data_IF_930921438626
#
_entry.id   IF_930921438626
#
_cell.length_a   1.000
_cell.length_b   1.000
_cell.length_c   1.000
_cell.angle_alpha   90.00
_cell.angle_beta   90.00
_cell.angle_gamma   90.00
#
_symmetry.space_group_name_H-M   'P 1'
#
loop_
_entity.id
_entity.type
_entity.pdbx_description
1 polymer ?
#
# COMPACT_ATOMS: atom_id res chain seq x y z
N UNK A 1 62.62 -24.05 -20.65
CA UNK A 1 61.78 -24.61 -21.81
C UNK A 1 60.48 -25.59 -21.21
N UNK A 2 59.46 -25.60 -21.28
CA UNK A 2 58.18 -24.75 -21.61
C UNK A 2 56.88 -24.47 -20.79
N UNK A 3 56.91 -23.40 -20.68
CA UNK A 3 55.48 -22.60 -21.13
C UNK A 3 54.55 -23.94 -21.28
N UNK A 4 53.53 -23.76 -20.60
CA UNK A 4 51.76 -24.01 -20.97
C UNK A 4 51.03 -24.12 -19.13
N UNK A 5 49.83 -23.74 -19.80
CA UNK A 5 48.82 -22.25 -20.01
C UNK A 5 47.99 -21.50 -19.26
N UNK A 6 47.64 -20.41 -19.04
CA UNK A 6 46.59 -20.06 -18.32
C UNK A 6 45.08 -20.27 -18.96
N UNK A 7 44.57 -21.10 -18.33
CA UNK A 7 42.94 -21.31 -18.21
C UNK A 7 41.85 -19.91 -17.51
N UNK A 8 41.72 -18.87 -17.38
CA UNK A 8 41.00 -18.00 -17.19
C UNK A 8 39.32 -18.46 -17.15
N UNK A 9 39.07 -19.13 -16.45
CA UNK A 9 37.42 -19.23 -16.41
C UNK A 9 36.77 -18.16 -15.08
N UNK A 10 36.26 -16.68 -16.31
CA UNK A 10 35.44 -15.95 -15.24
C UNK A 10 34.17 -16.49 -15.34
N UNK A 11 33.71 -16.83 -13.61
CA UNK A 11 32.59 -17.04 -13.35
C UNK A 11 31.74 -16.23 -12.66
N UNK A 12 31.38 -15.47 -13.52
CA UNK A 12 30.22 -14.47 -13.34
C UNK A 12 29.40 -14.91 -12.09
N UNK A 13 29.62 -14.60 -10.73
CA UNK A 13 28.65 -15.08 -10.08
C UNK A 13 27.88 -13.73 -9.97
N UNK A 14 26.39 -13.75 -10.67
CA UNK A 14 25.19 -12.78 -10.70
C UNK A 14 25.05 -12.43 -8.95
N UNK A 15 25.47 -11.03 -8.54
CA UNK A 15 24.98 -10.28 -7.39
C UNK A 15 23.01 -10.25 -7.36
N UNK A 16 22.50 -11.46 -6.57
CA UNK A 16 21.35 -11.77 -5.80
C UNK A 16 21.76 -11.49 -4.71
N UNK A 17 22.41 -10.80 -4.28
CA UNK A 17 21.82 -9.94 -2.25
C UNK A 17 20.63 -9.15 -2.65
N UNK A 18 19.63 -10.14 -2.04
CA UNK A 18 18.47 -9.50 -1.06
C UNK A 18 17.34 -8.42 -1.67
N UNK A 19 16.68 -8.06 -2.58
CA UNK A 19 15.46 -7.33 -2.66
C UNK A 19 14.76 -7.47 -1.13
N UNK A 20 14.98 -8.40 -0.09
CA UNK A 20 14.33 -8.28 1.03
C UNK A 20 15.43 -7.25 1.85
N UNK A 21 16.26 -6.82 1.94
CA UNK A 21 17.39 -6.69 3.14
C UNK A 21 17.12 -5.09 2.49
N UNK A 22 16.90 -4.48 1.22
CA UNK A 22 16.29 -3.26 0.41
C UNK A 22 15.02 -2.93 1.18
N UNK A 23 14.24 -3.45 0.81
CA UNK A 23 13.03 -3.16 1.55
C UNK A 23 12.62 -3.08 3.22
N UNK A 24 13.57 -3.92 3.74
CA UNK A 24 13.74 -3.92 4.74
C UNK A 24 14.35 -2.32 5.55
N UNK A 25 15.36 -2.17 4.92
CA UNK A 25 16.09 -0.75 4.87
C UNK A 25 15.21 0.53 4.69
N UNK A 26 14.81 0.20 3.44
CA UNK A 26 13.27 1.58 3.15
C UNK A 26 12.30 1.45 4.20
N UNK A 27 11.85 0.45 4.76
CA UNK A 27 10.96 0.33 5.76
C UNK A 27 11.58 0.97 7.08
N UNK A 28 12.63 0.90 7.42
CA UNK A 28 13.52 1.28 8.40
C UNK A 28 13.49 2.81 8.31
N UNK A 29 13.82 3.13 7.13
CA UNK A 29 13.90 4.82 6.35
C UNK A 29 12.83 5.54 6.85
N UNK A 30 12.14 4.53 6.51
CA UNK A 30 9.79 5.13 6.90
C UNK A 30 9.94 5.46 7.94
N UNK A 31 9.95 4.34 8.89
CA UNK A 31 9.90 4.41 10.34
C UNK A 31 10.78 5.60 10.74
N UNK A 32 11.94 6.07 10.65
CA UNK A 32 12.91 7.01 11.08
C UNK A 32 12.56 8.25 10.82
N UNK A 33 11.51 8.52 9.44
CA UNK A 33 10.84 10.00 9.10
C UNK A 33 9.90 10.03 9.66
N UNK A 34 9.48 9.10 10.64
CA UNK A 34 8.36 9.80 11.52
C UNK A 34 8.76 10.84 12.68
N UNK A 35 8.11 12.22 12.25
CA UNK A 35 8.77 12.91 13.29
C UNK A 35 8.97 12.21 14.39
N UNK A 36 10.00 12.22 15.12
CA UNK A 36 9.70 11.73 16.74
C UNK A 36 9.32 12.91 17.13
N UNK A 37 7.77 12.91 18.18
CA UNK A 37 7.54 14.05 19.08
C UNK A 37 8.47 14.25 19.85
N UNK A 38 8.77 15.90 20.02
CA UNK A 38 9.66 16.57 20.87
C UNK A 38 10.10 16.26 22.34
N UNK A 39 9.90 14.74 22.44
CA UNK A 39 10.29 14.60 23.87
C UNK A 39 11.46 14.69 24.44
N UNK A 40 11.96 16.12 24.83
CA UNK A 40 12.66 16.28 25.54
C UNK A 40 13.03 15.67 26.67
N UNK A 41 12.35 14.46 27.26
CA UNK A 41 12.54 14.03 28.49
C UNK A 41 12.81 12.15 28.02
N UNK A 42 13.06 11.66 28.99
CA UNK A 42 13.00 10.25 28.22
C UNK A 42 12.12 9.13 28.63
N UNK A 43 10.99 10.15 28.68
CA UNK A 43 9.75 9.56 28.91
C UNK A 43 9.02 9.07 27.62
N UNK A 44 8.96 7.58 27.77
CA UNK A 44 7.85 7.14 27.00
C UNK A 44 6.62 7.94 26.10
N UNK A 45 6.49 7.82 25.04
CA UNK A 45 5.33 8.32 24.81
C UNK A 45 4.28 8.22 25.37
N UNK A 46 3.00 9.11 25.81
CA UNK A 46 2.00 8.76 26.57
C UNK A 46 1.38 7.86 25.69
N UNK A 47 0.60 6.57 26.58
CA UNK A 47 0.22 5.69 25.92
C UNK A 47 -1.13 6.06 25.41
N UNK A 48 -1.19 6.28 24.23
CA UNK A 48 -2.44 6.95 23.63
C UNK A 48 -3.64 5.77 23.37
N UNK A 49 -4.96 5.86 23.36
CA UNK A 49 -5.38 4.98 22.81
C UNK A 49 -5.46 4.61 21.53
N UNK A 50 -5.56 5.07 20.81
CA UNK A 50 -4.51 4.57 19.55
C UNK A 50 -3.23 3.61 19.38
N UNK A 51 -2.48 3.87 20.03
CA UNK A 51 -1.25 3.19 20.53
C UNK A 51 -1.59 2.14 20.84
N UNK A 52 -2.53 2.05 22.03
CA UNK A 52 -2.99 0.68 22.72
C UNK A 52 -3.57 -0.15 21.82
N UNK A 53 -4.60 0.30 20.90
CA UNK A 53 -5.08 -0.73 19.84
C UNK A 53 -4.00 -1.30 18.71
N UNK A 54 -3.36 -0.14 18.33
CA UNK A 54 -2.25 -0.58 17.62
C UNK A 54 -1.53 -1.74 17.94
N UNK A 55 -1.01 -1.51 19.13
CA UNK A 55 -0.54 -2.82 20.35
C UNK A 55 -1.09 -3.63 19.96
N UNK A 56 -2.31 -3.73 20.51
CA UNK A 56 -3.08 -4.96 20.73
C UNK A 56 -3.12 -5.70 18.80
N UNK A 57 -3.32 -4.77 18.06
CA UNK A 57 -3.34 -5.60 16.49
C UNK A 57 -2.43 -6.11 16.25
N UNK A 58 -1.07 -5.57 16.58
CA UNK A 58 0.16 -6.20 16.21
C UNK A 58 0.13 -7.76 16.97
N UNK A 59 -0.13 -7.61 18.47
CA UNK A 59 -0.12 -8.62 19.44
C UNK A 59 -0.99 -9.86 18.14
N UNK A 60 -2.66 -9.53 17.98
CA UNK A 60 -2.88 -10.57 17.57
C UNK A 60 -2.52 -11.15 16.00
N UNK A 61 -1.79 -9.88 15.13
CA UNK A 61 -1.44 -10.78 14.24
C UNK A 61 -0.02 -11.73 14.25
N UNK A 62 0.79 -10.83 15.44
CA UNK A 62 1.79 -12.37 15.87
C UNK A 62 1.27 -13.58 15.89
N UNK A 63 0.31 -13.55 17.22
CA UNK A 63 -0.36 -14.76 17.46
C UNK A 63 -0.86 -15.99 15.82
N UNK A 64 -2.19 -14.77 15.45
CA UNK A 64 -2.31 -15.36 14.23
C UNK A 64 -1.23 -16.12 13.28
N UNK A 65 -0.19 -15.08 12.75
CA UNK A 65 0.99 -16.37 11.85
C UNK A 65 1.92 -17.32 13.04
N UNK A 66 1.95 -17.21 14.62
CA UNK A 66 2.25 -17.97 15.33
C UNK A 66 1.71 -19.55 14.96
N UNK A 67 -0.01 -19.45 14.42
CA UNK A 67 -0.39 -20.55 14.60
C UNK A 67 -0.32 -20.90 13.01
N UNK A 68 -0.31 -20.49 12.14
CA UNK A 68 -0.21 -20.92 11.05
C UNK A 68 1.27 -21.21 10.65
N UNK A 69 1.87 -20.60 11.50
CA UNK A 69 3.40 -21.58 11.08
C UNK A 69 3.53 -22.63 11.95
N UNK A 70 2.74 -23.71 11.74
CA UNK A 70 3.16 -24.83 12.48
C UNK A 70 4.46 -25.67 12.40
N UNK A 71 5.27 -25.79 13.68
CA UNK A 71 6.27 -26.52 13.80
C UNK A 71 6.15 -27.90 13.69
N UNK A 72 6.60 -28.33 13.01
CA UNK A 72 6.42 -29.93 11.64
C UNK A 72 6.22 -31.34 13.05
N UNK A 73 7.08 -30.85 14.32
CA UNK A 73 7.77 -31.85 15.06
C UNK A 73 6.78 -32.44 16.19
N UNK A 74 5.34 -31.71 16.12
CA UNK A 74 4.31 -32.39 17.56
C UNK A 74 3.21 -32.72 16.59
N UNK A 75 2.73 -33.57 17.27
CA UNK A 75 1.36 -34.61 17.18
C UNK A 75 0.30 -33.61 16.73
N UNK A 76 -0.29 -33.19 15.37
CA UNK A 76 -0.95 -32.82 14.92
C UNK A 76 -2.49 -32.83 15.88
N UNK A 77 -3.31 -31.75 16.24
CA UNK A 77 -4.56 -31.18 16.65
C UNK A 77 -5.12 -32.07 15.91
N UNK A 78 -6.93 -32.56 16.77
CA UNK A 78 -7.67 -32.75 15.89
C UNK A 78 -8.21 -31.84 14.94
N UNK A 79 -8.67 -31.91 13.40
CA UNK A 79 -8.96 -31.08 12.71
C UNK A 79 -9.87 -30.18 12.80
N UNK A 80 -11.09 -30.79 13.84
CA UNK A 80 -12.05 -29.26 14.55
C UNK A 80 -11.01 -28.58 15.38
N UNK A 81 -10.20 -29.16 16.36
CA UNK A 81 -9.12 -28.18 17.17
C UNK A 81 -8.57 -27.01 15.91
N UNK A 82 -7.94 -27.33 15.36
CA UNK A 82 -7.40 -26.54 13.99
C UNK A 82 -8.27 -25.36 13.62
N UNK A 83 -9.44 -25.97 13.15
CA UNK A 83 -10.28 -24.79 12.52
C UNK A 83 -10.93 -24.08 13.40
N UNK A 84 -11.42 -24.49 14.67
CA UNK A 84 -11.63 -23.90 15.96
C UNK A 84 -10.70 -22.51 16.11
N UNK A 85 -9.63 -22.92 16.02
CA UNK A 85 -8.11 -21.84 16.74
C UNK A 85 -8.32 -21.02 15.73
N UNK A 86 -8.40 -21.77 14.17
CA UNK A 86 -8.15 -20.64 13.11
C UNK A 86 -8.73 -19.86 13.17
N UNK A 87 -10.57 -19.69 13.30
CA UNK A 87 -12.04 -19.36 13.33
C UNK A 87 -11.62 -18.27 14.26
N UNK A 88 -10.95 -18.39 15.44
CA UNK A 88 -10.78 -17.75 16.74
C UNK A 88 -10.13 -16.45 16.40
N UNK A 89 -8.89 -17.04 16.03
CA UNK A 89 -7.86 -15.90 15.68
C UNK A 89 -8.01 -15.20 14.84
N UNK A 90 -8.85 -15.57 13.51
CA UNK A 90 -9.26 -14.65 12.75
C UNK A 90 -10.17 -13.46 12.80
N UNK A 91 -10.90 -13.95 13.97
CA UNK A 91 -11.77 -12.92 14.76
C UNK A 91 -11.15 -12.34 15.28
N UNK A 92 -9.98 -12.66 16.53
CA UNK A 92 -9.66 -11.78 17.46
C UNK A 92 -8.39 -10.47 16.67
N UNK A 93 -7.94 -10.96 15.25
CA UNK A 93 -7.02 -10.17 14.63
C UNK A 93 -8.09 -9.20 13.93
N UNK A 94 -9.35 -9.49 13.62
CA UNK A 94 -10.26 -8.52 12.88
C UNK A 94 -10.75 -7.98 13.94
N UNK A 95 -11.27 -8.24 14.63
CA UNK A 95 -11.92 -7.40 16.26
C UNK A 95 -10.39 -5.82 16.59
N UNK A 96 -9.34 -6.55 16.18
CA UNK A 96 -7.94 -5.49 16.90
C UNK A 96 -8.02 -4.47 16.01
N UNK A 97 -8.22 -5.01 14.18
CA UNK A 97 -8.11 -4.60 13.20
C UNK A 97 -9.28 -3.36 13.29
N UNK A 98 -10.32 -3.28 13.64
CA UNK A 98 -11.83 -2.39 13.96
C UNK A 98 -11.34 -1.64 15.11
N UNK A 99 -10.87 -2.32 15.78
CA UNK A 99 -10.39 -1.32 17.09
C UNK A 99 -9.45 -0.18 17.23
N UNK A 100 -8.47 -0.51 16.02
CA UNK A 100 -7.15 0.18 15.54
C UNK A 100 -8.11 1.75 14.68
N UNK A 101 -8.87 0.90 14.01
CA UNK A 101 -9.92 1.62 12.76
C UNK A 101 -10.62 3.05 13.26
N UNK A 102 -10.86 2.26 14.61
CA UNK A 102 -11.84 3.66 15.40
C UNK A 102 -11.25 4.42 16.13
N UNK A 103 -10.03 3.75 16.45
CA UNK A 103 -9.21 5.26 16.88
C UNK A 103 -8.84 6.13 15.94
N UNK A 104 -8.23 5.50 14.88
CA UNK A 104 -8.01 5.91 13.88
C UNK A 104 -8.77 7.08 13.35
N UNK A 105 -9.87 6.81 12.88
CA UNK A 105 -11.28 7.52 12.61
C UNK A 105 -11.35 8.63 13.32
N UNK A 106 -11.85 7.99 15.05
CA UNK A 106 -11.88 9.39 16.09
C UNK A 106 -10.57 10.38 15.85
N UNK A 107 -9.42 10.52 15.91
CA UNK A 107 -8.28 11.01 15.70
C UNK A 107 -8.27 11.92 14.53
N UNK A 108 -8.64 11.27 13.41
CA UNK A 108 -8.76 11.87 12.22
C UNK A 108 -9.94 13.02 12.18
N UNK A 109 -10.99 12.63 12.55
CA UNK A 109 -12.50 13.94 13.04
C UNK A 109 -11.98 15.07 14.20
N UNK A 110 -10.96 13.91 14.95
CA UNK A 110 -10.44 15.11 16.22
C UNK A 110 -9.36 16.28 15.34
N UNK A 111 -8.83 15.87 14.61
CA UNK A 111 -7.94 16.74 13.64
C UNK A 111 -8.68 17.95 12.63
N UNK A 112 -9.75 17.03 12.27
CA UNK A 112 -10.50 17.75 11.49
C UNK A 112 -11.13 19.07 12.15
N UNK A 113 -11.46 18.93 13.05
CA UNK A 113 -12.28 19.89 14.11
C UNK A 113 -11.66 21.44 14.32
N UNK A 114 -9.94 20.45 14.81
CA UNK A 114 -8.96 21.52 15.31
C UNK A 114 -8.37 22.30 14.27
N UNK A 115 -8.45 21.88 12.98
CA UNK A 115 -7.26 22.71 11.84
C UNK A 115 -8.33 23.17 10.62
N UNK A 116 -9.58 23.63 10.75
CA UNK A 116 -10.53 23.30 10.00
C UNK A 116 -9.94 24.20 8.53
N UNK A 117 -9.23 25.36 8.47
CA UNK A 117 -8.38 26.31 7.44
C UNK A 117 -7.26 24.97 6.45
N UNK A 118 -7.23 23.90 7.21
CA UNK A 118 -5.88 23.27 6.57
C UNK A 118 -6.89 21.65 5.92
N UNK A 119 -8.17 21.49 6.17
CA UNK A 119 -9.59 21.03 5.60
C UNK A 119 -10.02 21.62 4.32
N UNK A 120 -10.19 23.00 4.66
CA UNK A 120 -10.41 23.52 3.48
C UNK A 120 -9.60 23.93 2.58
N UNK A 121 -8.48 23.81 2.89
CA UNK A 121 -7.31 23.54 1.66
C UNK A 121 -7.30 22.37 1.48
N UNK A 122 -7.77 21.37 2.00
CA UNK A 122 -7.29 20.26 0.78
C UNK A 122 -8.74 20.03 0.32
N UNK A 123 -9.85 20.66 0.70
CA UNK A 123 -10.78 20.24 -0.27
C UNK A 123 -10.52 21.27 -1.45
N UNK A 124 -9.99 22.46 -1.17
CA UNK A 124 -9.86 23.25 -2.65
C UNK A 124 -9.22 22.32 -3.96
N UNK A 125 -7.65 21.68 -3.00
CA UNK A 125 -6.70 20.95 -3.83
C UNK A 125 -7.55 19.56 -4.10
N UNK A 126 -8.35 18.93 -3.75
CA UNK A 126 -9.15 17.62 -4.07
C UNK A 126 -10.63 18.71 -5.50
N UNK A 127 -10.96 19.98 -5.32
CA UNK A 127 -11.58 20.28 -6.44
C UNK A 127 -11.11 20.65 -7.72
N UNK A 128 -9.44 21.37 -7.49
CA UNK A 128 -8.43 21.40 -8.32
C UNK A 128 -8.54 19.93 -9.20
N UNK A 129 -8.45 19.19 -8.24
CA UNK A 129 -7.70 17.67 -9.37
C UNK A 129 -9.42 17.52 -9.74
N UNK A 130 -10.39 17.23 -9.38
CA UNK A 130 -11.51 16.95 -10.00
C UNK A 130 -11.76 17.45 -11.17
N UNK A 131 -11.43 19.01 -10.83
CA UNK A 131 -11.59 19.91 -12.70
C UNK A 131 -10.46 19.69 -13.39
N UNK A 132 -9.22 19.46 -13.14
CA UNK A 132 -8.46 18.81 -13.97
C UNK A 132 -8.97 17.35 -14.99
N UNK A 133 -9.22 16.52 -13.93
CA UNK A 133 -9.94 14.90 -14.54
C UNK A 133 -10.89 15.82 -15.27
N UNK A 134 -12.04 16.21 -14.98
CA UNK A 134 -12.89 16.69 -16.43
C UNK A 134 -12.55 17.17 -17.76
N UNK A 135 -11.72 18.50 -17.50
CA UNK A 135 -10.83 18.58 -18.47
C UNK A 135 -10.00 17.79 -19.66
N UNK A 136 -9.20 16.77 -19.02
CA UNK A 136 -8.67 15.71 -19.58
C UNK A 136 -9.98 14.56 -20.21
N UNK A 137 -11.16 14.41 -19.70
CA UNK A 137 -12.33 13.67 -20.08
C UNK A 137 -13.07 14.43 -21.69
N UNK A 138 -12.83 15.62 -21.25
CA UNK A 138 -14.03 16.84 -22.27
C UNK A 138 -12.51 16.53 -23.42
N UNK A 139 -11.65 17.06 -23.06
CA UNK A 139 -10.58 16.61 -24.35
C UNK A 139 -10.43 15.42 -25.04
N UNK A 140 -10.32 14.21 -24.14
CA UNK A 140 -10.70 13.15 -25.23
C UNK A 140 -12.00 12.95 -25.96
N UNK A 141 -13.16 13.46 -25.66
CA UNK A 141 -14.30 13.33 -26.12
C UNK A 141 -13.64 14.22 -27.15
N UNK A 142 -13.74 15.44 -27.34
CA UNK A 142 -13.64 16.11 -28.16
C UNK A 142 -12.70 15.54 -29.44
N UNK A 143 -11.40 15.12 -29.09
CA UNK A 143 -10.95 14.36 -29.91
C UNK A 143 -11.20 13.36 -30.50
N UNK A 144 -11.82 12.95 -29.87
CA UNK A 144 -12.59 11.37 -30.67
C UNK A 144 -14.32 12.19 -31.56
N UNK A 145 -14.76 12.85 -31.08
CA UNK A 145 -15.33 13.95 -31.91
C UNK A 145 -15.05 14.08 -33.42
N UNK A 146 -13.52 14.57 -33.17
CA UNK A 146 -13.38 15.25 -34.36
C UNK A 146 -13.15 14.23 -35.70
N UNK A 147 -11.72 12.79 -34.79
CA UNK A 147 -12.17 12.19 -35.27
C UNK A 147 -13.30 11.19 -36.43
N UNK A 148 -14.44 11.19 -35.96
CA UNK A 148 -15.46 10.85 -36.11
C UNK A 148 -16.50 11.89 -37.30
N UNK A 149 -16.27 13.22 -37.04
CA UNK A 149 -16.47 14.14 -37.92
C UNK A 149 -15.86 13.83 -39.33
N UNK A 150 -14.29 13.82 -39.35
CA UNK A 150 -13.32 14.01 -40.45
C UNK A 150 -13.61 12.77 -41.00
N UNK A 151 -13.60 11.20 -40.06
CA UNK A 151 -14.23 9.79 -41.13
C UNK A 151 -15.12 10.26 -41.81
N UNK A 152 -16.77 10.96 -40.98
CA UNK A 152 -17.56 10.42 -41.63
C UNK A 152 -18.04 11.72 -42.78
N UNK A 153 -16.76 12.80 -43.10
CA UNK A 153 -16.53 13.41 -44.41
C UNK A 153 -16.26 13.14 -45.28
N UNK A 154 -14.74 11.90 -45.18
CA UNK A 154 -14.81 11.14 -46.18
C UNK A 154 -15.43 10.03 -46.38
N UNK A 155 -17.09 9.65 -45.49
CA UNK A 155 -17.51 8.36 -46.53
C UNK A 155 -18.69 9.12 -46.90
N UNK A 156 -18.84 10.05 -47.00
CA UNK A 156 -19.38 11.19 -47.92
C UNK A 156 -19.75 11.31 -48.81
N UNK A 157 -17.89 11.28 -49.56
CA UNK A 157 -17.24 12.16 -50.60
C UNK A 157 -16.93 10.73 -51.65
N UNK A 158 -17.33 9.73 -51.37
CA UNK A 158 -17.34 7.94 -52.19
C UNK A 158 -18.30 7.55 -53.01
N UNK A 159 -19.69 8.80 -52.61
CA UNK A 159 -21.03 8.05 -53.03
C UNK A 159 -21.59 8.22 -54.16
N UNK A 160 -21.09 9.81 -54.78
CA UNK A 160 -21.47 10.42 -55.53
C UNK A 160 -21.13 10.52 -57.12
N UNK A 161 -20.66 9.73 -58.08
CA UNK A 161 -20.19 9.60 -59.75
C UNK A 161 -20.71 8.09 -60.22
N UNK A 162 -21.92 8.17 -60.82
CA UNK A 162 -22.39 7.13 -61.60
C UNK A 162 -23.40 7.68 -62.60
N UNK A 163 -23.47 8.62 -63.20
CA UNK A 163 -24.19 8.33 -64.33
C UNK A 163 -23.81 7.86 -65.60
#
# INVERSE_FOLDING_TARGET
MMSDRASTSTRTSRDGGEPCAEKLREIGALISAFPKGNSNDGQKPPDSALGTALKNMVIQWNSLLSQVVTEVDHPQPILEHIKETAEFSVKQFRDACLAMNSELTRISMDWQLNFPEEMVKQEIAEYENSIRRQEDLLTKISQKLDEEISSGENSNFGTNFGF
#
